data_IF_325246904411
#
_entry.id   IF_325246904411
#
_cell.length_a   1.000
_cell.length_b   1.000
_cell.length_c   1.000
_cell.angle_alpha   90.00
_cell.angle_beta   90.00
_cell.angle_gamma   90.00
#
_symmetry.space_group_name_H-M   'P 1'
#
loop_
_entity.id
_entity.type
_entity.pdbx_description
1 polymer ?
#
# COMPACT_ATOMS: atom_id res chain seq x y z
N UNK A 1 75.26 8.95 34.78
CA UNK A 1 74.76 10.11 34.35
C UNK A 1 73.51 10.24 32.99
N UNK A 2 72.17 10.51 33.86
CA UNK A 2 71.44 10.35 33.07
C UNK A 2 70.93 11.45 32.91
N UNK A 3 70.47 11.80 31.63
CA UNK A 3 69.79 12.61 30.96
C UNK A 3 68.40 12.69 30.85
N UNK A 4 67.46 12.84 31.53
CA UNK A 4 65.99 13.20 31.06
C UNK A 4 65.58 14.14 30.94
N UNK A 5 64.75 13.81 29.42
CA UNK A 5 64.10 14.79 28.89
C UNK A 5 62.69 15.12 29.11
N UNK A 6 62.09 15.94 29.07
CA UNK A 6 60.11 16.03 28.95
C UNK A 6 60.26 15.25 27.80
N UNK A 7 58.44 14.15 28.02
CA UNK A 7 57.93 13.84 27.12
C UNK A 7 56.80 15.24 26.87
N UNK A 8 57.16 15.58 25.92
CA UNK A 8 55.34 16.93 25.33
C UNK A 8 54.01 15.70 24.77
N UNK A 9 53.40 16.01 25.62
CA UNK A 9 52.03 15.41 25.41
C UNK A 9 51.52 16.42 24.40
N UNK A 10 51.40 16.15 23.44
CA UNK A 10 50.74 16.87 22.09
C UNK A 10 49.53 15.99 22.19
N UNK A 11 47.74 16.89 22.38
CA UNK A 11 46.92 16.02 22.12
C UNK A 11 46.37 16.59 21.25
N UNK A 12 46.04 15.66 20.24
CA UNK A 12 45.37 15.47 18.92
C UNK A 12 44.21 15.63 19.51
N UNK A 13 43.58 16.75 19.21
CA UNK A 13 41.63 17.01 19.09
C UNK A 13 41.21 16.70 17.58
N UNK A 14 41.03 14.92 17.81
CA UNK A 14 40.67 14.12 16.54
C UNK A 14 38.76 15.12 16.86
N UNK A 15 38.89 15.35 15.50
CA UNK A 15 37.63 16.21 15.16
C UNK A 15 37.18 15.57 14.64
N UNK A 16 35.80 14.33 15.23
CA UNK A 16 35.00 13.52 14.72
C UNK A 16 34.08 14.44 13.69
N UNK A 17 34.24 14.62 12.12
CA UNK A 17 33.36 15.32 11.42
C UNK A 17 32.38 14.28 11.38
N UNK A 18 30.96 13.89 11.96
CA UNK A 18 29.74 13.19 11.95
C UNK A 18 29.48 13.56 10.29
N UNK A 19 29.68 12.72 9.30
CA UNK A 19 29.00 13.09 8.42
C UNK A 19 27.58 12.11 8.44
N UNK A 20 26.63 13.20 9.22
CA UNK A 20 25.35 13.20 8.49
C UNK A 20 24.98 11.93 7.30
N UNK A 21 24.94 10.83 7.57
CA UNK A 21 23.85 10.20 6.18
C UNK A 21 22.46 10.61 6.56
N UNK A 22 22.14 11.45 5.71
CA UNK A 22 20.80 11.98 5.67
C UNK A 22 20.15 10.39 4.60
N UNK A 23 19.39 9.61 4.99
CA UNK A 23 18.61 8.61 4.92
C UNK A 23 17.04 9.51 5.40
N UNK A 24 16.28 9.55 3.90
CA UNK A 24 15.23 10.09 3.97
C UNK A 24 14.35 8.67 4.69
N UNK A 25 13.74 9.41 5.26
CA UNK A 25 12.89 8.30 6.19
C UNK A 25 11.76 7.91 4.84
N UNK A 26 12.13 6.66 4.68
CA UNK A 26 10.90 5.86 3.77
C UNK A 26 9.59 5.61 4.33
N UNK A 27 8.75 7.13 4.09
CA UNK A 27 7.04 6.86 4.16
C UNK A 27 6.40 5.50 3.65
N UNK A 28 7.10 4.68 5.25
CA UNK A 28 6.15 3.26 4.93
C UNK A 28 4.32 3.64 5.13
N UNK A 29 3.55 4.24 3.73
CA UNK A 29 2.41 4.17 4.05
C UNK A 29 1.76 2.98 4.50
N UNK A 30 1.83 3.00 5.98
CA UNK A 30 0.86 1.79 6.54
C UNK A 30 -0.38 2.41 6.66
N UNK A 31 -1.33 1.72 5.50
CA UNK A 31 -2.73 2.39 6.14
C UNK A 31 -3.41 1.19 7.04
N UNK A 32 -2.57 1.70 8.53
CA UNK A 32 -2.95 0.91 9.47
C UNK A 32 -3.46 2.72 10.05
N UNK A 33 -4.47 2.90 10.27
CA UNK A 33 -4.57 4.39 11.04
C UNK A 33 -3.90 3.98 12.75
N UNK A 34 -3.06 4.93 12.48
CA UNK A 34 -2.68 5.28 13.75
C UNK A 34 -3.96 6.27 13.97
N UNK A 35 -4.41 5.43 15.83
CA UNK A 35 -5.62 5.87 16.33
C UNK A 35 -4.74 6.36 17.51
N UNK A 36 -4.28 6.87 17.48
CA UNK A 36 -3.60 8.15 17.86
C UNK A 36 -4.38 9.38 18.17
N UNK A 37 -5.18 10.16 19.04
CA UNK A 37 -6.29 10.60 19.48
C UNK A 37 -7.84 11.03 18.94
N UNK A 38 -8.62 10.06 19.07
CA UNK A 38 -9.79 9.60 18.61
C UNK A 38 -10.01 10.63 17.34
N UNK A 39 -9.43 10.67 16.22
CA UNK A 39 -9.48 11.39 15.19
C UNK A 39 -9.96 10.18 13.97
N UNK A 40 -11.18 10.15 13.28
CA UNK A 40 -11.47 9.00 12.24
C UNK A 40 -10.31 8.98 11.49
N UNK A 41 -9.80 8.26 10.59
CA UNK A 41 -8.93 8.51 9.47
C UNK A 41 -9.45 9.28 8.40
N UNK A 42 -8.57 9.88 7.99
CA UNK A 42 -9.19 11.03 6.57
C UNK A 42 -9.46 9.77 5.50
N UNK A 43 -10.81 9.86 5.19
CA UNK A 43 -10.93 9.00 3.69
C UNK A 43 -11.07 9.66 2.65
N UNK A 44 -11.48 10.54 2.66
CA UNK A 44 -11.03 12.10 1.58
C UNK A 44 -10.09 11.25 0.19
N UNK A 45 -9.04 11.26 0.81
CA UNK A 45 -7.94 10.76 -0.26
C UNK A 45 -7.66 9.76 -0.46
N UNK A 46 -8.39 8.77 0.41
CA UNK A 46 -8.67 7.30 -0.15
C UNK A 46 -9.72 6.86 -1.24
N UNK A 47 -10.72 7.74 -0.94
CA UNK A 47 -12.54 7.63 -1.81
C UNK A 47 -11.61 8.18 -3.25
N UNK A 48 -10.74 9.87 -3.30
CA UNK A 48 -10.10 9.81 -4.46
C UNK A 48 -9.67 8.87 -5.50
N UNK A 49 -8.54 8.66 -4.58
CA UNK A 49 -7.46 7.67 -5.28
C UNK A 49 -8.21 6.15 -5.73
N UNK A 50 -9.36 5.46 -5.20
CA UNK A 50 -9.77 4.85 -5.77
C UNK A 50 -10.65 5.18 -6.50
N UNK A 51 -11.89 6.32 -6.96
CA UNK A 51 -12.25 6.64 -7.83
C UNK A 51 -11.71 7.29 -9.28
N UNK A 52 -10.13 7.88 -8.39
CA UNK A 52 -9.21 8.27 -10.00
C UNK A 52 -8.94 6.89 -10.78
N UNK A 53 -8.59 5.62 -9.79
CA UNK A 53 -8.25 4.14 -10.29
C UNK A 53 -9.41 4.07 -11.49
N UNK A 54 -10.95 4.01 -10.68
CA UNK A 54 -11.60 3.19 -11.71
C UNK A 54 -11.91 4.16 -13.01
N UNK A 55 -11.80 5.79 -12.85
CA UNK A 55 -11.66 6.22 -13.69
C UNK A 55 -10.69 5.63 -15.30
N UNK A 56 -9.85 5.91 -14.46
CA UNK A 56 -8.46 5.20 -15.33
C UNK A 56 -8.61 4.17 -15.47
N UNK A 57 -9.60 3.41 -15.09
CA UNK A 57 -9.43 1.81 -15.82
C UNK A 57 -10.79 1.35 -16.42
N UNK A 58 -11.80 2.51 -16.54
CA UNK A 58 -13.14 2.05 -16.33
C UNK A 58 -13.35 1.40 -17.99
N UNK A 59 -14.08 0.54 -17.99
CA UNK A 59 -14.40 -0.64 -19.37
C UNK A 59 -13.41 -1.61 -19.80
N UNK A 60 -12.35 -1.60 -18.94
CA UNK A 60 -11.30 -2.34 -19.69
C UNK A 60 -12.13 -3.51 -18.87
N UNK A 61 -11.77 -4.54 -19.90
CA UNK A 61 -12.49 -5.86 -20.26
C UNK A 61 -11.85 -6.92 -19.40
N UNK A 62 -13.09 -7.48 -18.45
CA UNK A 62 -11.97 -8.72 -17.72
C UNK A 62 -11.16 -9.61 -18.41
N UNK A 63 -9.94 -10.01 -17.96
CA UNK A 63 -9.04 -11.35 -18.39
C UNK A 63 -8.70 -11.82 -17.82
N UNK A 64 -8.74 -13.20 -17.36
CA UNK A 64 -7.67 -13.95 -16.53
C UNK A 64 -6.67 -13.82 -16.52
N UNK A 65 -5.50 -13.75 -15.53
CA UNK A 65 -4.91 -13.60 -14.77
C UNK A 65 -3.70 -11.94 -15.78
N UNK A 66 -5.11 -11.24 -15.99
CA UNK A 66 -5.05 -9.31 -16.73
C UNK A 66 -4.22 -9.18 -15.77
N UNK A 67 -3.27 -7.52 -16.39
CA UNK A 67 -2.84 -6.78 -15.52
C UNK A 67 -2.66 -5.82 -16.21
N UNK A 68 -3.52 -5.18 -17.27
CA UNK A 68 -3.12 -4.15 -18.35
C UNK A 68 -4.21 -3.73 -18.45
N UNK A 69 -4.13 -2.49 -19.22
CA UNK A 69 -5.50 -1.53 -19.95
C UNK A 69 -6.09 -2.39 -21.09
N UNK A 70 -5.76 -3.61 -21.76
CA UNK A 70 -6.03 -3.89 -22.28
C UNK A 70 -6.90 -5.70 -22.42
N UNK A 71 -6.76 -5.51 -20.06
CA UNK A 71 -7.64 -6.59 -20.08
C UNK A 71 -6.95 -6.92 -18.48
N UNK A 72 -7.82 -6.96 -17.58
CA UNK A 72 -7.91 -7.19 -16.07
C UNK A 72 -8.29 -8.37 -15.29
N UNK A 73 -8.02 -9.02 -14.40
CA UNK A 73 -9.03 -9.87 -13.96
C UNK A 73 -8.93 -9.11 -12.15
N UNK A 74 -9.46 -9.92 -11.43
CA UNK A 74 -10.23 -9.17 -10.18
C UNK A 74 -8.85 -8.56 -9.26
N UNK A 75 -8.21 -9.50 -8.97
CA UNK A 75 -6.89 -9.12 -7.84
C UNK A 75 -5.86 -8.25 -8.82
N UNK A 76 -5.67 -8.90 -9.88
CA UNK A 76 -5.02 -7.79 -11.19
C UNK A 76 -4.87 -6.51 -10.55
N UNK A 77 -6.75 -6.07 -10.51
CA UNK A 77 -6.95 -4.59 -10.68
C UNK A 77 -6.47 -4.04 -8.88
N UNK A 78 -7.15 -5.24 -8.00
CA UNK A 78 -6.28 -4.70 -6.58
C UNK A 78 -4.73 -4.69 -6.52
N UNK A 79 -4.00 -5.50 -7.48
CA UNK A 79 -2.60 -5.11 -7.14
C UNK A 79 -2.19 -3.99 -7.80
N UNK A 80 -2.73 -3.54 -9.14
CA UNK A 80 -2.98 -1.99 -9.80
C UNK A 80 -3.28 -1.34 -8.82
N UNK A 81 -4.32 -1.03 -8.74
CA UNK A 81 -4.45 0.02 -7.80
C UNK A 81 -3.74 0.28 -6.45
N UNK A 82 -3.72 -0.94 -5.69
CA UNK A 82 -2.51 -0.90 -4.37
C UNK A 82 -1.19 0.09 -4.64
N UNK A 83 -0.89 -0.50 -6.38
CA UNK A 83 0.91 0.35 -6.79
C UNK A 83 0.50 1.09 -7.33
N UNK A 84 -0.32 1.38 -7.84
CA UNK A 84 -0.77 3.03 -8.73
C UNK A 84 -0.97 3.90 -7.91
N UNK A 85 -1.68 3.56 -6.55
CA UNK A 85 -2.63 4.94 -6.19
C UNK A 85 -2.04 4.77 -4.84
N UNK A 86 -1.72 3.68 -4.43
CA UNK A 86 -1.56 3.37 -2.99
C UNK A 86 0.23 3.41 -2.41
N UNK A 87 1.16 3.84 -3.77
CA UNK A 87 2.33 3.39 -3.78
C UNK A 87 2.90 1.91 -2.66
N UNK A 88 2.17 0.76 -2.47
CA UNK A 88 2.63 -0.18 -1.50
C UNK A 88 2.84 -1.33 -2.83
N UNK A 89 4.51 -1.22 -2.80
CA UNK A 89 4.83 -2.20 -2.82
C UNK A 89 4.52 -3.98 -3.09
N UNK A 90 4.46 -4.11 -3.78
CA UNK A 90 4.05 -5.79 -3.71
C UNK A 90 3.92 -6.71 -4.86
N UNK A 91 4.62 -8.04 -4.96
CA UNK A 91 4.16 -8.46 -5.86
C UNK A 91 2.89 -8.77 -6.39
N UNK A 92 2.75 -9.22 -7.70
CA UNK A 92 1.36 -9.95 -8.16
C UNK A 92 0.77 -11.13 -7.53
N UNK A 93 -0.57 -11.28 -6.72
CA UNK A 93 -0.87 -12.24 -6.01
C UNK A 93 -1.99 -11.88 -6.59
N UNK A 94 -2.19 -13.28 -6.11
CA UNK A 94 -3.73 -14.09 -6.44
C UNK A 94 -4.77 -13.81 -5.70
N UNK A 95 -6.73 -13.63 -5.58
CA UNK A 95 -7.29 -13.66 -4.94
C UNK A 95 -7.72 -14.59 -3.47
N UNK A 96 -6.94 -15.68 -3.82
CA UNK A 96 -6.47 -16.61 -2.75
C UNK A 96 -5.58 -16.42 -1.92
N UNK A 97 -4.83 -15.35 -2.31
CA UNK A 97 -3.28 -15.28 -1.82
C UNK A 97 -3.41 -13.44 -0.74
N UNK A 98 -4.66 -12.95 -1.21
CA UNK A 98 -4.68 -11.19 -0.70
C UNK A 98 -5.51 -12.20 0.60
N UNK A 99 -6.63 -12.71 -0.07
CA UNK A 99 -7.61 -12.95 1.35
C UNK A 99 -7.22 -13.26 2.71
N UNK A 100 -5.26 -14.25 2.92
CA UNK A 100 -5.04 -14.22 3.86
C UNK A 100 -4.09 -13.04 4.27
N UNK A 101 -3.81 -11.66 3.74
CA UNK A 101 -2.73 -10.82 3.47
C UNK A 101 -2.92 -9.76 4.49
N UNK A 102 -4.39 -9.37 5.04
CA UNK A 102 -4.66 -8.85 5.81
C UNK A 102 -5.58 -8.98 7.35
N UNK A 103 -5.41 -8.43 7.75
CA UNK A 103 -6.73 -8.27 9.18
C UNK A 103 -8.05 -8.27 8.84
N UNK A 104 -8.85 -9.37 9.17
CA UNK A 104 -10.26 -9.62 9.01
C UNK A 104 -10.87 -8.24 9.54
N UNK A 105 -11.89 -7.53 9.17
CA UNK A 105 -12.64 -6.51 9.42
C UNK A 105 -14.29 -6.99 9.19
N UNK A 106 -14.90 -6.28 10.65
CA UNK A 106 -16.77 -7.09 10.54
C UNK A 106 -17.14 -6.22 9.72
N UNK A 107 -18.40 -6.51 8.87
CA UNK A 107 -18.76 -6.22 7.89
C UNK A 107 -19.58 -4.45 7.87
N UNK A 108 -20.04 -4.90 9.13
CA UNK A 108 -20.34 -2.83 9.88
C UNK A 108 -19.25 -1.60 10.14
N UNK A 109 -18.46 -2.62 9.85
CA UNK A 109 -16.71 -1.37 10.59
C UNK A 109 -16.19 -1.61 9.39
N UNK A 110 -16.35 -1.57 7.85
CA UNK A 110 -15.73 -1.79 7.01
C UNK A 110 -15.60 -0.05 6.48
N UNK A 111 -14.56 0.20 5.73
CA UNK A 111 -14.26 1.71 5.54
C UNK A 111 -13.78 1.55 4.07
N UNK A 112 -13.54 2.85 2.90
CA UNK A 112 -13.24 2.98 2.11
C UNK A 112 -11.93 2.45 1.46
N UNK A 113 -11.43 1.81 0.60
CA UNK A 113 -10.22 0.86 0.74
C UNK A 113 -9.72 -0.40 1.04
N UNK A 114 -10.92 -0.82 1.88
CA UNK A 114 -10.96 -2.10 2.67
C UNK A 114 -11.19 -3.29 1.46
N UNK A 115 -10.64 -4.04 1.41
CA UNK A 115 -10.83 -5.60 0.59
C UNK A 115 -12.16 -6.11 0.74
N UNK A 116 -13.40 -6.47 0.02
CA UNK A 116 -13.99 -7.13 0.11
C UNK A 116 -13.91 -8.18 -0.72
N UNK A 117 -14.65 -9.73 -0.24
CA UNK A 117 -14.12 -11.14 -0.94
C UNK A 117 -15.67 -11.90 -0.70
N UNK A 118 -15.89 -11.91 -1.92
CA UNK A 118 -17.03 -12.78 -2.43
C UNK A 118 -16.61 -14.18 -3.42
N UNK A 119 -18.17 -14.91 -3.52
CA UNK A 119 -18.00 -16.11 -4.24
C UNK A 119 -18.92 -15.91 -5.30
N UNK A 120 -18.47 -16.50 -6.24
CA UNK A 120 -19.40 -15.97 -7.55
C UNK A 120 -19.33 -17.44 -8.31
N UNK A 121 -20.40 -18.26 -8.76
CA UNK A 121 -20.22 -19.66 -8.91
C UNK A 121 -18.58 -20.32 -8.82
N UNK A 122 -18.78 -20.32 -7.45
CA UNK A 122 -17.91 -21.09 -6.39
C UNK A 122 -16.37 -20.93 -6.75
N UNK A 123 -16.41 -19.31 -7.69
CA UNK A 123 -14.71 -18.62 -7.32
C UNK A 123 -14.54 -17.41 -6.85
N UNK A 124 -13.80 -17.71 -6.18
CA UNK A 124 -13.37 -16.22 -5.44
C UNK A 124 -13.11 -14.98 -5.55
N UNK A 125 -13.66 -14.16 -5.54
CA UNK A 125 -13.47 -12.78 -6.39
C UNK A 125 -13.14 -11.38 -5.00
N UNK A 126 -12.24 -10.76 -5.60
CA UNK A 126 -12.35 -9.59 -4.96
C UNK A 126 -12.63 -7.76 -5.33
N UNK A 127 -12.83 -7.21 -4.55
CA UNK A 127 -13.17 -5.42 -4.74
C UNK A 127 -12.02 -4.74 -3.80
N UNK A 128 -12.74 -3.35 -4.14
CA UNK A 128 -12.59 -2.39 -2.87
C UNK A 128 -13.80 -2.16 -2.46
N UNK A 129 -14.23 -1.98 -0.97
CA UNK A 129 -15.05 -1.58 -0.68
C UNK A 129 -14.70 0.24 -0.69
N UNK A 130 -16.11 0.63 -1.23
CA UNK A 130 -15.81 2.30 -1.55
C UNK A 130 -17.08 2.87 -0.94
N UNK A 131 -18.29 3.46 -0.65
CA UNK A 131 -19.19 4.02 -0.14
C UNK A 131 -20.64 3.66 -0.63
N UNK A 132 -21.02 3.75 0.71
CA UNK A 132 -22.73 3.28 0.27
C UNK A 132 -22.65 1.72 -0.28
N UNK A 133 -22.35 0.94 0.49
CA UNK A 133 -22.21 -0.62 -0.10
C UNK A 133 -22.27 -1.24 -1.31
N UNK A 134 -21.48 0.02 -2.16
CA UNK A 134 -20.69 0.12 -3.34
C UNK A 134 -19.09 -0.64 -3.26
N UNK A 135 -18.48 -1.43 -4.11
CA UNK A 135 -17.48 -1.72 -4.47
C UNK A 135 -16.84 -1.72 -5.55
N UNK A 136 -15.69 -1.39 -6.07
CA UNK A 136 -14.91 -0.99 -6.96
C UNK A 136 -14.05 -2.62 -7.47
N UNK A 137 -14.36 -2.74 -9.01
CA UNK A 137 -13.79 -4.50 -9.03
C UNK A 137 -13.92 -4.65 -10.49
N UNK A 138 -12.91 -5.17 -11.17
CA UNK A 138 -13.10 -6.03 -12.60
C UNK A 138 -13.97 -6.79 -12.74
N UNK A 139 -15.09 -6.37 -12.80
CA UNK A 139 -16.22 -7.56 -13.23
C UNK A 139 -16.15 -8.28 -14.42
N UNK A 140 -16.49 -9.62 -14.24
CA UNK A 140 -16.73 -10.98 -15.60
C UNK A 140 -17.44 -10.22 -16.53
N UNK A 141 -18.32 -10.02 -16.42
CA UNK A 141 -19.55 -9.23 -17.76
C UNK A 141 -19.54 -7.84 -17.78
N UNK A 142 -19.08 -6.60 -16.98
CA UNK A 142 -18.33 -5.61 -17.27
C UNK A 142 -17.41 -5.22 -17.35
N UNK A 143 -16.42 -5.30 -17.29
CA UNK A 143 -14.98 -4.97 -16.81
C UNK A 143 -14.91 -4.19 -15.77
N UNK A 144 -14.01 -3.34 -15.98
CA UNK A 144 -13.77 -2.53 -14.47
C UNK A 144 -15.14 -1.57 -14.34
N UNK A 145 -15.64 -1.38 -12.73
CA UNK A 145 -16.66 -0.94 -12.83
C UNK A 145 -16.40 -0.77 -10.98
#
# INVERSE_FOLDING_TARGET
MINSAPVKIIACLLFCALAGCSSKPRQTVTVAADTQNGQQPDLIPIIAALHDQMHSWEGTKYRWGGTQLTGVDCSGFVWRTLKDRFNIPMERVTTKELINMGKPVAQANLLPGDLVFFRIKNELHVGFYDTDRHFLHASVSRGVV
#
